data_IF_379834043946
#
_entry.id   IF_379834043946
#
_cell.length_a   1.000
_cell.length_b   1.000
_cell.length_c   1.000
_cell.angle_alpha   90.00
_cell.angle_beta   90.00
_cell.angle_gamma   90.00
#
_symmetry.space_group_name_H-M   'P 1'
#
loop_
_entity.id
_entity.type
_entity.pdbx_description
1 polymer ?
#
# COMPACT_ATOMS: atom_id res chain seq x y z
N UNK A 1 -44.03 -3.28 -28.43
CA UNK A 1 -42.86 -4.60 -29.10
C UNK A 1 -42.00 -5.34 -27.83
N UNK A 2 -41.62 -5.84 -27.73
CA UNK A 2 -41.68 -6.59 -26.33
C UNK A 2 -39.93 -6.71 -26.25
N UNK A 3 -38.84 -6.08 -25.23
CA UNK A 3 -37.69 -5.92 -25.39
C UNK A 3 -36.81 -6.86 -24.74
N UNK A 4 -37.39 -7.98 -24.76
CA UNK A 4 -36.70 -8.81 -23.87
C UNK A 4 -36.20 -9.85 -24.72
N UNK A 5 -37.00 -9.69 -26.73
CA UNK A 5 -36.32 -9.96 -27.90
C UNK A 5 -35.01 -9.61 -28.05
N UNK A 6 -34.54 -8.48 -27.66
CA UNK A 6 -33.59 -7.78 -28.22
C UNK A 6 -32.19 -8.18 -27.20
N UNK A 7 -32.57 -8.75 -26.49
CA UNK A 7 -31.56 -9.13 -25.17
C UNK A 7 -31.34 -10.60 -25.82
N UNK A 8 -32.34 -11.09 -26.15
CA UNK A 8 -32.41 -12.92 -26.88
C UNK A 8 -31.40 -13.02 -28.07
N UNK A 9 -31.73 -11.71 -29.01
CA UNK A 9 -31.28 -11.96 -30.14
C UNK A 9 -29.47 -11.45 -29.79
N UNK A 10 -29.55 -10.68 -29.03
CA UNK A 10 -27.81 -10.08 -28.41
C UNK A 10 -27.18 -11.90 -27.97
N UNK A 11 -27.68 -12.79 -27.78
CA UNK A 11 -27.52 -13.73 -27.55
C UNK A 11 -26.63 -14.82 -28.61
N UNK A 12 -27.36 -14.25 -29.73
CA UNK A 12 -26.54 -14.68 -31.33
C UNK A 12 -25.45 -14.39 -31.36
N UNK A 13 -24.87 -13.10 -31.15
CA UNK A 13 -24.03 -12.57 -31.14
C UNK A 13 -22.44 -12.21 -30.51
N UNK A 14 -23.18 -12.75 -29.30
CA UNK A 14 -22.06 -12.78 -28.09
C UNK A 14 -21.60 -14.02 -27.79
N UNK A 15 -20.35 -14.49 -26.88
CA UNK A 15 -20.44 -15.66 -26.76
C UNK A 15 -21.23 -15.94 -24.93
N UNK A 16 -21.35 -17.29 -25.08
CA UNK A 16 -22.01 -17.64 -23.88
C UNK A 16 -22.17 -16.86 -22.17
N UNK A 17 -20.61 -16.86 -22.12
CA UNK A 17 -20.34 -15.89 -20.73
C UNK A 17 -20.15 -14.64 -21.14
N UNK A 18 -20.26 -13.99 -22.07
CA UNK A 18 -20.64 -12.64 -21.71
C UNK A 18 -22.06 -12.12 -21.76
N UNK A 19 -23.04 -12.89 -22.77
CA UNK A 19 -24.31 -13.13 -22.36
C UNK A 19 -24.89 -12.70 -21.36
N UNK A 20 -24.58 -14.37 -20.40
CA UNK A 20 -24.73 -14.64 -18.97
C UNK A 20 -24.22 -13.84 -17.90
N UNK A 21 -23.28 -13.00 -18.30
CA UNK A 21 -22.79 -11.76 -17.36
C UNK A 21 -22.88 -10.47 -17.39
N UNK A 22 -23.45 -10.16 -18.62
CA UNK A 22 -23.25 -8.39 -18.99
C UNK A 22 -24.83 -8.42 -19.47
N UNK A 23 -25.42 -9.44 -20.03
CA UNK A 23 -26.51 -9.11 -20.73
C UNK A 23 -28.00 -9.61 -19.96
N UNK A 24 -27.89 -10.75 -20.10
CA UNK A 24 -28.96 -11.72 -19.15
C UNK A 24 -29.73 -10.83 -17.86
N UNK A 25 -28.64 -9.98 -17.31
CA UNK A 25 -29.11 -9.20 -15.96
C UNK A 25 -29.74 -7.98 -15.88
N UNK A 26 -29.67 -7.53 -17.72
CA UNK A 26 -30.29 -6.31 -17.53
C UNK A 26 -31.73 -6.48 -17.32
N UNK A 27 -32.16 -5.21 -16.77
CA UNK A 27 -33.69 -5.46 -16.70
C UNK A 27 -34.17 -4.10 -17.69
N UNK A 28 -35.24 -4.21 -18.63
CA UNK A 28 -35.70 -2.92 -19.50
C UNK A 28 -36.77 -2.49 -18.11
N UNK A 29 -36.85 -0.54 -18.42
CA UNK A 29 -37.25 -0.35 -17.08
C UNK A 29 -38.42 0.77 -18.23
N UNK A 30 -39.57 0.22 -18.22
CA UNK A 30 -40.89 0.36 -19.07
C UNK A 30 -41.39 1.63 -18.83
N UNK A 31 -41.18 1.94 -17.61
CA UNK A 31 -41.37 3.13 -17.03
C UNK A 31 -40.85 4.76 -17.40
N UNK A 32 -39.74 4.38 -18.09
CA UNK A 32 -38.78 5.08 -18.25
C UNK A 32 -37.99 5.12 -19.67
N UNK A 33 -38.30 4.24 -20.52
CA UNK A 33 -38.14 4.11 -21.95
C UNK A 33 -39.90 4.94 -22.69
N UNK A 34 -38.92 5.21 -23.72
CA UNK A 34 -39.38 5.94 -24.68
C UNK A 34 -39.68 5.40 -26.18
N UNK A 35 -39.97 5.88 -27.37
CA UNK A 35 -39.50 5.56 -28.11
C UNK A 35 -38.13 5.79 -29.08
N UNK A 36 -37.61 6.80 -28.56
CA UNK A 36 -36.32 7.20 -28.72
C UNK A 36 -35.48 7.08 -27.75
N UNK A 37 -35.69 6.61 -26.46
CA UNK A 37 -34.59 6.42 -25.67
C UNK A 37 -34.93 5.31 -24.97
N UNK A 38 -34.34 3.86 -24.29
CA UNK A 38 -33.89 3.06 -23.50
C UNK A 38 -33.78 3.27 -22.61
N UNK A 39 -33.89 2.62 -21.02
CA UNK A 39 -33.33 2.72 -20.29
C UNK A 39 -33.15 0.86 -19.60
N UNK A 40 -32.35 0.15 -19.53
CA UNK A 40 -31.85 -0.64 -18.92
C UNK A 40 -31.37 -0.38 -17.25
N UNK A 41 -32.05 -1.55 -16.46
CA UNK A 41 -31.04 -1.08 -15.42
C UNK A 41 -30.33 -2.42 -15.03
N UNK A 42 -29.19 -2.36 -14.58
CA UNK A 42 -28.18 -3.27 -14.38
C UNK A 42 -27.81 -3.13 -12.54
N UNK A 43 -27.37 -4.13 -12.27
CA UNK A 43 -27.09 -4.48 -10.68
C UNK A 43 -26.11 -3.77 -9.94
N UNK A 44 -25.24 -3.08 -10.11
CA UNK A 44 -24.89 -2.08 -10.15
C UNK A 44 -24.12 -1.09 -11.32
N UNK A 45 -23.99 0.08 -10.41
CA UNK A 45 -22.86 0.63 -11.42
C UNK A 45 -22.10 0.91 -12.21
N UNK A 46 -20.97 0.38 -11.91
CA UNK A 46 -19.86 -0.11 -12.75
C UNK A 46 -20.21 -1.31 -13.48
N UNK A 47 -20.82 -1.89 -13.36
CA UNK A 47 -21.27 -2.78 -14.26
C UNK A 47 -22.44 -1.88 -15.46
N UNK A 48 -23.30 -1.03 -15.01
CA UNK A 48 -23.72 -0.21 -15.79
C UNK A 48 -23.29 0.28 -16.65
N UNK A 49 -21.84 1.06 -16.16
CA UNK A 49 -20.80 1.84 -17.33
C UNK A 49 -20.50 1.06 -18.01
N UNK A 50 -19.59 -0.04 -17.70
CA UNK A 50 -18.90 -0.86 -18.70
C UNK A 50 -19.89 -1.46 -19.96
N UNK A 51 -20.62 -1.96 -19.42
CA UNK A 51 -22.12 -2.48 -20.48
C UNK A 51 -22.45 -1.07 -21.12
N UNK A 52 -22.83 0.21 -20.95
CA UNK A 52 -23.18 1.32 -21.63
C UNK A 52 -22.02 1.91 -22.42
N UNK A 53 -20.79 1.37 -22.00
CA UNK A 53 -19.58 2.01 -22.92
C UNK A 53 -19.13 0.77 -23.95
N UNK A 54 -19.39 -0.59 -23.65
CA UNK A 54 -18.81 -1.75 -25.04
C UNK A 54 -20.34 -2.22 -25.28
N UNK A 55 -21.81 -2.12 -24.69
CA UNK A 55 -22.60 -2.65 -25.62
C UNK A 55 -23.67 -1.62 -26.26
N UNK A 56 -23.55 -0.87 -25.35
CA UNK A 56 -24.94 0.82 -25.48
C UNK A 56 -24.96 0.54 -26.81
N UNK A 57 -24.25 1.04 -27.80
CA UNK A 57 -24.37 1.25 -29.68
C UNK A 57 -24.53 -0.12 -30.21
N UNK A 58 -24.47 -1.24 -29.43
CA UNK A 58 -24.97 -3.04 -30.56
C UNK A 58 -26.59 -2.69 -29.66
N UNK A 59 -26.63 -2.30 -28.50
CA UNK A 59 -28.42 -2.36 -27.99
C UNK A 59 -28.80 -1.23 -29.26
N UNK A 60 -28.86 -0.46 -29.24
CA UNK A 60 -29.53 1.07 -29.99
C UNK A 60 -29.36 0.26 -31.55
N UNK A 61 -28.18 -0.58 -31.86
CA UNK A 61 -28.22 -0.80 -33.56
C UNK A 61 -29.13 -1.75 -33.98
N UNK A 62 -29.62 -3.09 -32.61
CA UNK A 62 -30.39 -4.21 -32.72
C UNK A 62 -32.03 -3.41 -32.27
N UNK A 63 -32.06 -2.31 -31.63
CA UNK A 63 -33.02 -1.71 -31.58
C UNK A 63 -33.75 -0.96 -33.07
N UNK A 64 -32.59 -0.36 -33.83
CA UNK A 64 -33.27 0.59 -35.00
C UNK A 64 -33.79 -0.79 -36.05
N UNK A 65 -33.12 -1.64 -35.92
CA UNK A 65 -32.90 -2.56 -37.16
C UNK A 65 -34.64 -3.46 -36.58
N UNK A 66 -34.77 -3.65 -35.65
CA UNK A 66 -36.37 -4.57 -35.10
C UNK A 66 -37.39 -3.59 -35.63
N UNK A 67 -37.21 -2.12 -34.81
CA UNK A 67 -38.16 -1.15 -34.60
C UNK A 67 -38.42 0.19 -36.08
N UNK A 68 -37.33 0.19 -36.65
CA UNK A 68 -36.98 0.90 -37.60
C UNK A 68 -36.82 2.22 -37.07
N UNK A 69 -36.82 2.61 -35.90
CA UNK A 69 -36.77 4.04 -35.27
C UNK A 69 -35.50 3.59 -34.04
N UNK A 70 -34.87 5.06 -34.36
CA UNK A 70 -33.27 4.98 -33.73
C UNK A 70 -33.72 5.45 -32.48
N UNK A 71 -33.19 4.51 -31.53
CA UNK A 71 -33.19 5.31 -30.17
C UNK A 71 -31.57 5.03 -29.65
N UNK A 72 -31.64 6.15 -28.38
CA UNK A 72 -30.44 6.39 -27.64
C UNK A 72 -30.63 5.36 -26.42
N UNK A 73 -29.70 4.55 -26.31
CA UNK A 73 -29.40 3.28 -24.67
C UNK A 73 -28.94 4.14 -23.51
N UNK A 74 -29.64 3.86 -22.63
CA UNK A 74 -29.15 4.30 -20.87
C UNK A 74 -29.18 3.13 -20.45
N UNK A 75 -27.77 2.37 -20.12
CA UNK A 75 -27.87 1.86 -18.99
C UNK A 75 -27.62 2.26 -17.19
N UNK A 76 -28.69 1.71 -16.24
CA UNK A 76 -28.01 2.60 -15.09
C UNK A 76 -28.14 1.78 -14.25
N UNK A 77 -27.65 1.79 -12.96
CA UNK A 77 -27.95 1.01 -11.84
C UNK A 77 -29.17 0.32 -11.32
N UNK A 78 -29.72 -0.39 -10.74
CA UNK A 78 -31.12 -0.70 -10.40
C UNK A 78 -30.95 -0.03 -8.55
N UNK A 79 -31.76 0.93 -8.69
CA UNK A 79 -31.95 1.68 -7.51
C UNK A 79 -32.75 0.98 -6.31
N UNK A 80 -31.94 0.16 -5.47
CA UNK A 80 -32.93 -0.53 -4.46
C UNK A 80 -33.69 0.55 -3.83
N UNK A 81 -34.56 1.14 -3.62
CA UNK A 81 -34.92 2.46 -2.72
C UNK A 81 -34.94 1.99 -1.42
N UNK A 82 -34.03 1.88 -0.52
CA UNK A 82 -34.32 1.95 0.93
C UNK A 82 -34.32 3.96 1.45
N UNK A 83 -35.60 4.21 1.07
CA UNK A 83 -35.88 5.40 1.56
C UNK A 83 -35.04 6.11 3.33
N UNK A 84 -33.76 6.66 2.61
CA UNK A 84 -33.63 7.74 3.54
C UNK A 84 -33.63 9.39 3.31
N UNK A 85 -34.62 10.16 3.02
CA UNK A 85 -34.42 11.19 2.78
C UNK A 85 -33.05 11.95 3.14
N UNK A 86 -32.04 11.61 1.75
CA UNK A 86 -30.64 12.19 1.74
C UNK A 86 -30.78 13.41 0.69
N UNK A 87 -31.08 14.33 1.17
CA UNK A 87 -30.17 15.89 0.07
C UNK A 87 -29.35 15.02 -0.97
N UNK A 88 -29.53 15.30 -2.11
CA UNK A 88 -28.86 14.86 -3.42
C UNK A 88 -27.38 16.07 -3.18
N UNK A 89 -26.38 14.56 -2.52
CA UNK A 89 -24.96 15.21 -2.31
C UNK A 89 -24.31 14.95 -3.59
N UNK A 90 -23.93 16.27 -4.51
CA UNK A 90 -23.20 16.50 -6.13
C UNK A 90 -22.42 15.65 -5.69
N UNK A 91 -21.66 14.39 -5.85
CA UNK A 91 -20.72 13.34 -5.38
C UNK A 91 -19.09 14.48 -6.49
N UNK A 92 -20.12 14.53 -7.65
CA UNK A 92 -18.66 15.28 -8.89
C UNK A 92 -18.02 16.40 -8.40
N UNK A 93 -18.76 16.92 -7.90
CA UNK A 93 -18.38 18.56 -6.90
C UNK A 93 -17.66 18.19 -6.08
N UNK A 94 -17.43 17.29 -4.85
CA UNK A 94 -16.96 16.68 -4.11
C UNK A 94 -15.40 16.17 -4.86
N UNK A 95 -15.43 15.15 -5.49
CA UNK A 95 -14.55 14.71 -6.21
C UNK A 95 -13.30 15.74 -6.49
N UNK A 96 -13.96 16.71 -7.13
CA UNK A 96 -13.29 17.97 -7.82
C UNK A 96 -12.68 18.73 -6.77
N UNK A 97 -12.87 19.02 -5.48
CA UNK A 97 -12.59 19.22 -4.47
C UNK A 97 -11.50 18.47 -3.56
N UNK A 98 -11.21 17.18 -3.87
CA UNK A 98 -10.48 16.44 -3.15
C UNK A 98 -9.53 15.99 -3.95
N UNK A 99 -8.47 14.98 -2.94
CA UNK A 99 -7.35 14.81 -3.64
C UNK A 99 -7.49 13.55 -4.20
N UNK A 100 -6.57 13.79 -5.96
CA UNK A 100 -7.00 12.18 -6.45
C UNK A 100 -6.39 10.94 -5.88
N UNK A 101 -7.43 10.04 -5.52
CA UNK A 101 -6.88 9.24 -4.76
C UNK A 101 -6.47 8.14 -5.72
N UNK A 102 -5.66 6.67 -5.75
CA UNK A 102 -5.44 5.63 -6.16
C UNK A 102 -6.75 4.79 -5.95
N UNK A 103 -7.35 4.65 -7.45
CA UNK A 103 -8.73 3.98 -7.20
C UNK A 103 -8.59 2.37 -6.85
N UNK A 104 -7.25 1.95 -7.16
CA UNK A 104 -6.96 0.56 -7.02
C UNK A 104 -6.90 0.08 -5.85
N UNK A 105 -6.56 1.10 -4.58
CA UNK A 105 -6.27 0.80 -3.28
C UNK A 105 -7.86 1.17 -2.18
N UNK A 106 -8.94 0.04 -2.67
CA UNK A 106 -9.84 -0.26 -1.57
C UNK A 106 -9.56 -1.36 -0.86
N UNK A 107 -10.92 -1.50 0.17
CA UNK A 107 -10.73 -2.43 1.35
C UNK A 107 -10.83 -4.06 0.93
N UNK A 108 -11.62 -3.79 -0.67
CA UNK A 108 -11.80 -5.54 -1.75
C UNK A 108 -10.20 -5.52 -1.81
N UNK A 109 -9.46 -5.08 -2.50
CA UNK A 109 -8.30 -4.69 -2.82
C UNK A 109 -7.61 -5.63 -1.57
N UNK A 110 -7.68 -5.25 -0.51
CA UNK A 110 -6.33 -5.51 0.25
C UNK A 110 -6.87 -7.49 1.36
N UNK A 111 -6.17 -7.79 1.30
CA UNK A 111 -5.92 -8.67 1.96
C UNK A 111 -5.66 -8.89 3.22
N UNK A 112 -6.28 -9.58 4.12
CA UNK A 112 -6.48 -9.54 5.06
C UNK A 112 -5.98 -10.80 6.19
N UNK A 113 -5.02 -10.45 6.55
CA UNK A 113 -4.59 -11.34 8.26
C UNK A 113 -3.99 -10.78 8.76
N UNK A 114 -3.01 -12.04 10.35
CA UNK A 114 -3.57 -11.83 11.78
C UNK A 114 -2.45 -10.64 11.60
N UNK A 115 -1.41 -10.64 10.82
CA UNK A 115 -0.90 -9.42 10.67
C UNK A 115 -0.65 -7.75 10.72
N UNK A 116 -1.97 -7.68 10.25
CA UNK A 116 -3.18 -6.86 9.87
C UNK A 116 -4.11 -6.60 9.67
N UNK A 117 -5.27 -7.52 10.53
CA UNK A 117 -6.46 -7.40 11.29
C UNK A 117 -7.02 -6.38 11.77
N UNK A 118 -6.44 -6.11 12.65
CA UNK A 118 -6.60 -4.82 13.58
C UNK A 118 -6.61 -3.51 13.00
N UNK A 119 -5.65 -3.03 12.16
CA UNK A 119 -5.52 -1.69 11.44
C UNK A 119 -6.81 -2.00 10.28
N UNK A 120 -7.10 -2.85 9.63
CA UNK A 120 -7.85 -3.02 8.55
C UNK A 120 -9.80 -3.20 9.72
N UNK A 121 -9.37 -3.47 10.80
CA UNK A 121 -11.09 -3.32 11.06
C UNK A 121 -11.28 -2.02 11.75
N UNK A 122 -10.33 -1.56 11.95
CA UNK A 122 -10.22 0.09 12.78
C UNK A 122 -10.29 1.08 11.41
N UNK A 123 -9.88 0.79 10.74
CA UNK A 123 -10.38 1.97 9.21
C UNK A 123 -11.86 1.16 8.69
N UNK A 124 -11.94 -0.02 8.77
CA UNK A 124 -13.56 -0.36 8.29
C UNK A 124 -14.36 0.41 8.92
N UNK A 125 -13.78 0.03 10.66
CA UNK A 125 -14.78 0.38 11.33
C UNK A 125 -15.17 1.86 10.78
N UNK A 126 -14.24 2.84 10.57
CA UNK A 126 -15.24 4.41 10.24
C UNK A 126 -14.96 4.64 9.27
N UNK A 127 -15.34 3.55 8.20
CA UNK A 127 -15.63 4.13 6.88
C UNK A 127 -16.97 3.99 6.99
N UNK A 128 -17.95 3.64 7.64
CA UNK A 128 -19.34 3.69 7.92
C UNK A 128 -20.21 5.47 7.91
N UNK A 129 -21.00 5.63 7.05
CA UNK A 129 -21.12 6.56 7.14
C UNK A 129 -21.29 7.90 8.64
N UNK A 130 -22.40 7.14 9.71
CA UNK A 130 -22.30 7.76 10.91
C UNK A 130 -21.46 7.71 11.92
N UNK A 131 -20.25 6.84 11.53
CA UNK A 131 -18.93 6.23 12.63
C UNK A 131 -17.34 7.61 12.27
N UNK A 132 -17.29 8.07 10.89
CA UNK A 132 -16.67 8.81 10.52
C UNK A 132 -16.34 10.20 11.11
N UNK A 133 -15.57 10.40 11.53
CA UNK A 133 -14.69 11.71 13.03
C UNK A 133 -15.46 11.42 14.05
N UNK A 134 -16.46 10.56 14.57
CA UNK A 134 -16.94 10.32 15.94
C UNK A 134 -16.40 9.32 16.50
N UNK A 135 -15.82 8.59 15.86
CA UNK A 135 -15.56 6.68 16.62
C UNK A 135 -14.20 6.85 16.00
N UNK A 136 -13.09 6.44 17.01
CA UNK A 136 -11.60 6.35 16.76
C UNK A 136 -10.93 7.47 15.93
N UNK A 137 -10.73 8.66 16.56
CA UNK A 137 -10.50 9.96 16.32
C UNK A 137 -9.13 10.33 16.83
N UNK A 138 -7.87 10.33 16.43
CA UNK A 138 -7.45 9.94 15.40
C UNK A 138 -7.07 8.51 14.81
N UNK A 139 -6.73 8.18 13.69
CA UNK A 139 -6.38 6.81 13.82
C UNK A 139 -4.97 6.46 13.62
N UNK A 140 -3.97 6.27 13.94
CA UNK A 140 -2.55 5.86 13.62
C UNK A 140 -1.77 4.74 13.22
N UNK A 141 -1.52 4.32 12.09
CA UNK A 141 -1.06 2.98 11.26
C UNK A 141 0.25 3.15 11.25
N UNK A 142 0.92 2.22 11.92
CA UNK A 142 2.18 2.33 11.76
C UNK A 142 2.83 1.13 11.64
N UNK A 143 4.12 0.76 11.01
CA UNK A 143 4.90 -0.41 10.45
C UNK A 143 5.78 -0.16 9.49
N UNK A 144 6.86 -1.43 9.03
CA UNK A 144 7.84 -1.23 8.23
C UNK A 144 7.45 -0.68 6.93
N UNK A 145 8.16 -0.44 6.06
CA UNK A 145 7.74 0.12 4.43
C UNK A 145 7.65 -1.34 4.20
N UNK A 146 6.57 -0.79 2.79
CA UNK A 146 5.80 -1.90 2.12
C UNK A 146 5.22 -3.01 3.08
N UNK A 147 4.77 -2.51 3.85
CA UNK A 147 3.11 -3.75 4.56
C UNK A 147 1.97 -3.07 3.88
N UNK A 148 1.93 -2.33 3.38
CA UNK A 148 0.40 -1.86 2.61
C UNK A 148 -0.16 -0.96 3.53
N UNK A 149 0.19 0.18 4.60
CA UNK A 149 -0.28 1.70 5.31
C UNK A 149 -0.76 2.49 4.48
N UNK A 150 -0.48 3.04 3.34
CA UNK A 150 -0.38 3.77 2.26
C UNK A 150 -1.93 3.15 1.58
N UNK A 151 -1.71 1.62 1.32
CA UNK A 151 -3.10 1.14 0.53
C UNK A 151 -4.02 1.40 1.86
N UNK A 152 -4.36 1.00 2.50
CA UNK A 152 -5.00 1.26 3.89
C UNK A 152 -5.39 2.57 4.24
N UNK A 153 -4.46 3.31 4.31
CA UNK A 153 -4.89 4.63 4.13
C UNK A 153 -5.98 5.63 3.17
N UNK A 154 -5.55 4.92 1.61
CA UNK A 154 -6.11 5.37 0.98
C UNK A 154 -7.43 4.30 0.28
N UNK A 155 -7.49 3.18 0.85
CA UNK A 155 -8.94 2.32 1.18
C UNK A 155 -10.42 3.26 1.89
N UNK A 156 -9.72 4.31 3.13
CA UNK A 156 -10.45 4.85 3.88
C UNK A 156 -10.89 5.96 2.88
N UNK A 157 -10.07 6.60 2.09
CA UNK A 157 -10.22 7.50 1.52
C UNK A 157 -11.25 7.16 0.32
N UNK A 158 -10.88 6.21 -0.63
CA UNK A 158 -11.90 5.88 -1.70
C UNK A 158 -13.44 5.73 -0.93
N UNK A 159 -13.82 4.83 0.42
CA UNK A 159 -15.02 4.75 0.55
C UNK A 159 -15.45 5.77 1.21
N UNK A 160 -14.52 6.90 1.94
CA UNK A 160 -14.84 8.12 1.98
C UNK A 160 -15.55 8.88 0.69
N UNK A 161 -15.08 9.03 -0.25
CA UNK A 161 -15.80 9.13 -1.38
C UNK A 161 -16.31 9.26 -1.99
N UNK A 162 -16.81 7.99 -2.24
CA UNK A 162 -17.97 7.05 -2.16
C UNK A 162 -19.62 7.88 -1.48
N UNK A 163 -18.92 7.56 -0.53
CA UNK A 163 -20.21 8.58 0.63
C UNK A 163 -20.11 10.24 0.68
N UNK A 164 -19.16 10.17 -0.61
CA UNK A 164 -19.75 11.98 -0.89
C UNK A 164 -19.24 12.91 0.41
N UNK A 165 -17.52 12.09 0.82
CA UNK A 165 -17.04 12.98 1.61
C UNK A 165 -15.77 13.92 1.01
N UNK A 166 -16.03 14.90 1.56
CA UNK A 166 -14.43 15.65 0.79
C UNK A 166 -13.08 15.19 1.45
N UNK A 167 -12.28 14.30 0.78
CA UNK A 167 -11.23 13.64 1.27
C UNK A 167 -9.70 14.55 0.67
N UNK A 168 -9.23 15.10 1.65
CA UNK A 168 -7.83 15.28 1.64
C UNK A 168 -6.29 14.40 1.79
N UNK A 169 -5.76 13.75 0.67
CA UNK A 169 -4.58 13.09 1.13
C UNK A 169 -3.33 14.17 0.64
N UNK A 170 -2.58 13.73 1.67
CA UNK A 170 -0.93 14.42 1.28
C UNK A 170 0.00 13.24 1.99
N UNK A 171 1.08 13.16 1.23
CA UNK A 171 1.90 12.64 1.89
C UNK A 171 2.77 13.95 2.82
N UNK A 172 3.39 13.50 3.81
CA UNK A 172 4.37 14.41 4.69
C UNK A 172 5.03 15.62 4.14
N UNK A 173 5.79 15.11 3.10
CA UNK A 173 6.76 16.15 2.17
C UNK A 173 5.94 16.72 1.22
N UNK A 174 4.66 16.19 0.36
CA UNK A 174 3.46 17.16 -0.25
C UNK A 174 2.68 18.04 0.64
N UNK A 175 2.85 17.98 1.68
CA UNK A 175 2.24 18.60 2.98
C UNK A 175 3.25 20.13 3.10
N UNK A 176 4.78 19.66 3.54
CA UNK A 176 5.71 20.63 4.08
C UNK A 176 5.83 21.81 2.38
N UNK A 177 6.03 20.94 1.23
CA UNK A 177 5.86 21.68 0.31
C UNK A 177 5.34 22.76 -0.05
N UNK A 178 4.50 22.32 0.01
CA UNK A 178 2.29 22.91 -0.48
C UNK A 178 2.86 24.09 0.86
N UNK A 179 2.77 23.81 1.86
CA UNK A 179 2.99 25.11 2.85
C UNK A 179 4.17 26.04 2.81
N UNK A 180 5.39 25.40 2.25
CA UNK A 180 6.60 26.02 1.78
C UNK A 180 6.11 27.09 0.46
N UNK A 181 5.57 26.28 -0.03
CA UNK A 181 5.07 27.09 -1.57
C UNK A 181 4.30 28.45 -1.11
N UNK A 182 2.99 27.97 -0.69
CA UNK A 182 1.79 28.89 -0.08
C UNK A 182 2.57 30.22 0.87
N UNK A 183 3.24 29.74 1.99
CA UNK A 183 4.42 30.42 2.33
C UNK A 183 5.26 31.90 2.08
N UNK A 184 6.00 31.14 0.55
CA UNK A 184 6.69 31.59 0.08
C UNK A 184 5.92 33.24 -1.22
N UNK A 185 4.95 32.45 -1.16
CA UNK A 185 3.77 33.14 -2.73
C UNK A 185 2.88 34.16 -1.79
N UNK A 186 2.82 34.40 -0.21
CA UNK A 186 1.90 35.29 0.48
C UNK A 186 0.28 34.90 0.10
N UNK A 187 0.30 33.13 0.46
CA UNK A 187 -1.13 32.99 -0.27
C UNK A 187 -1.26 31.39 0.96
N UNK A 188 -0.98 31.58 2.66
CA UNK A 188 -1.24 30.83 3.49
C UNK A 188 -2.82 30.72 3.59
N UNK A 189 -3.60 31.89 3.09
CA UNK A 189 -4.76 31.05 3.13
C UNK A 189 -5.31 30.04 2.28
N UNK A 190 -4.65 30.02 1.23
CA UNK A 190 -5.19 29.10 0.39
C UNK A 190 -4.32 27.68 0.69
N UNK A 191 -3.54 27.16 1.43
CA UNK A 191 -3.27 26.25 2.14
C UNK A 191 -4.17 25.69 3.33
N UNK A 192 -4.43 26.71 3.74
CA UNK A 192 -5.72 26.50 5.41
C UNK A 192 -6.85 26.20 4.31
N UNK A 193 -7.30 26.64 3.39
CA UNK A 193 -8.60 26.18 2.89
C UNK A 193 -8.45 24.65 2.31
N UNK A 194 -7.62 24.23 1.63
CA UNK A 194 -7.24 23.23 1.41
C UNK A 194 -7.18 22.24 2.68
N UNK A 195 -6.53 22.72 3.30
CA UNK A 195 -6.40 21.56 4.39
C UNK A 195 -7.67 21.61 5.46
N UNK A 196 -7.88 22.61 5.78
CA UNK A 196 -8.63 22.62 7.27
C UNK A 196 -10.24 22.40 6.57
N UNK A 197 -10.68 22.55 5.01
CA UNK A 197 -12.30 22.42 5.05
C UNK A 197 -11.79 21.12 4.04
N UNK A 198 -12.11 20.12 5.19
CA UNK A 198 -12.09 18.65 4.61
C UNK A 198 -13.22 17.59 6.05
N UNK A 199 -13.40 16.83 5.38
CA UNK A 199 -14.47 15.61 6.44
C UNK A 199 -13.20 14.69 6.51
N UNK A 200 -11.91 14.44 5.86
CA UNK A 200 -11.41 13.48 6.35
C UNK A 200 -10.06 14.20 5.78
N UNK A 201 -9.17 13.75 6.89
CA UNK A 201 -7.76 14.33 6.14
C UNK A 201 -6.84 13.05 6.46
N UNK A 202 -6.05 12.50 5.28
CA UNK A 202 -5.08 11.54 5.41
C UNK A 202 -3.89 11.85 4.88
N UNK A 203 -3.08 11.74 6.28
CA UNK A 203 -1.32 11.90 6.02
C UNK A 203 -0.37 10.94 5.67
N UNK A 204 0.00 10.15 4.95
CA UNK A 204 0.92 9.63 4.86
C UNK A 204 2.74 9.93 5.43
N UNK A 205 3.37 8.94 6.05
CA UNK A 205 4.46 9.33 6.70
C UNK A 205 5.15 10.08 7.39
N UNK A 206 4.39 10.58 8.32
CA UNK A 206 4.23 11.51 9.26
C UNK A 206 5.64 11.64 10.28
N UNK A 207 6.50 10.55 10.23
CA UNK A 207 7.70 10.67 10.26
C UNK A 207 8.66 11.94 9.57
N UNK A 208 8.31 12.15 8.66
CA UNK A 208 9.06 13.14 7.62
C UNK A 208 8.57 14.68 7.65
N UNK A 209 7.05 14.99 8.81
CA UNK A 209 7.24 16.67 9.54
C UNK A 209 7.94 16.64 10.58
N UNK A 210 9.57 16.38 10.98
CA UNK A 210 9.95 16.68 11.50
C UNK A 210 10.96 17.85 11.20
N UNK A 211 10.93 18.48 10.07
CA UNK A 211 11.82 18.91 9.21
C UNK A 211 12.18 20.43 9.96
N UNK A 212 10.96 21.22 10.76
CA UNK A 212 10.82 22.87 10.71
C UNK A 212 9.50 22.58 12.31
N UNK A 213 9.71 23.54 13.17
CA UNK A 213 8.44 23.72 14.50
C UNK A 213 8.00 24.34 13.88
N UNK A 214 7.46 25.38 12.88
CA UNK A 214 6.20 26.19 11.76
C UNK A 214 5.47 25.60 11.18
N UNK A 215 6.52 24.41 10.52
CA UNK A 215 5.25 23.10 9.83
C UNK A 215 4.61 22.49 11.08
N UNK A 216 5.26 21.95 12.27
CA UNK A 216 4.77 21.06 12.95
C UNK A 216 3.37 22.00 13.81
N UNK A 217 4.27 23.00 14.13
CA UNK A 217 2.71 24.20 14.72
C UNK A 217 1.58 24.18 13.49
N UNK A 218 2.12 24.51 11.70
CA UNK A 218 0.75 24.85 11.48
C UNK A 218 -0.10 23.18 10.99
N UNK A 219 0.41 22.63 11.48
CA UNK A 219 -0.03 21.10 11.15
C UNK A 219 -0.81 20.71 12.64
N UNK A 220 -0.46 21.19 14.02
CA UNK A 220 -1.08 21.38 14.96
C UNK A 220 -2.58 21.94 15.16
N UNK A 221 -2.19 23.03 14.45
CA UNK A 221 -3.69 23.78 14.39
C UNK A 221 -4.44 22.93 13.77
N UNK A 222 -4.49 22.93 12.32
CA UNK A 222 -5.32 21.91 11.52
C UNK A 222 -5.84 20.52 11.83
N UNK A 223 -5.12 20.11 12.94
CA UNK A 223 -5.34 18.39 13.47
C UNK A 223 -6.67 19.35 14.21
N UNK A 224 -6.44 20.32 15.33
CA UNK A 224 -7.22 20.31 16.10
C UNK A 224 -8.67 21.03 15.56
N UNK A 225 -7.89 21.68 14.32
CA UNK A 225 -9.70 22.45 13.81
C UNK A 225 -10.42 21.39 13.10
N UNK A 226 -9.61 20.26 12.04
CA UNK A 226 -10.84 19.45 11.79
C UNK A 226 -11.19 18.38 12.91
N UNK A 227 -10.58 18.14 13.93
CA UNK A 227 -11.05 17.16 14.81
C UNK A 227 -12.57 18.08 15.69
N UNK A 228 -12.13 19.06 15.44
CA UNK A 228 -13.29 20.16 16.47
C UNK A 228 -14.34 20.04 15.48
N UNK A 229 -14.27 20.17 14.32
CA UNK A 229 -15.10 20.00 13.31
C UNK A 229 -15.87 18.50 13.07
N UNK A 230 -15.60 17.53 13.77
CA UNK A 230 -16.16 15.99 13.39
C UNK A 230 -15.29 15.35 12.28
N UNK A 231 -14.17 16.03 11.87
CA UNK A 231 -13.70 15.66 10.59
C UNK A 231 -12.84 14.60 11.14
N UNK A 232 -12.27 13.51 10.16
CA UNK A 232 -11.81 12.03 10.61
C UNK A 232 -10.18 12.50 9.83
N UNK A 233 -9.48 11.89 11.03
CA UNK A 233 -7.79 11.88 11.00
C UNK A 233 -7.33 10.79 10.64
N UNK A 234 -6.39 10.14 9.65
CA UNK A 234 -5.94 9.50 9.67
C UNK A 234 -4.68 9.91 9.37
N UNK A 235 -3.63 8.88 9.99
CA UNK A 235 -1.89 8.85 9.33
C UNK A 235 -1.25 7.67 9.30
N UNK A 236 0.31 7.85 8.55
CA UNK A 236 0.33 6.40 8.47
C UNK A 236 1.91 7.05 9.31
N UNK A 237 2.80 5.81 9.76
CA UNK A 237 4.11 6.19 10.18
C UNK A 237 4.98 4.79 9.91
N UNK A 238 6.74 4.61 9.97
CA UNK A 238 7.30 3.64 10.16
C UNK A 238 7.44 3.44 11.62
N UNK A 239 7.24 4.27 12.24
CA UNK A 239 7.45 3.85 13.62
C UNK A 239 6.43 4.13 14.78
N UNK A 240 6.06 3.95 15.94
CA UNK A 240 4.69 4.33 16.69
C UNK A 240 5.06 6.22 17.20
N UNK A 241 4.54 6.54 17.65
CA UNK A 241 4.02 8.46 18.11
C UNK A 241 5.58 8.67 19.36
N UNK A 242 5.62 7.19 20.29
CA UNK A 242 6.35 7.97 20.98
C UNK A 242 8.31 7.73 20.65
N UNK A 243 8.30 7.18 19.21
CA UNK A 243 9.50 6.81 18.46
C UNK A 243 9.94 7.76 17.44
N UNK A 244 9.22 8.97 16.83
CA UNK A 244 9.07 9.37 16.36
C UNK A 244 9.86 10.45 16.59
N UNK A 245 11.06 10.79 15.89
CA UNK A 245 12.13 11.65 16.08
C UNK A 245 11.78 12.96 15.53
N UNK A 246 12.15 14.63 16.05
CA UNK A 246 12.33 15.56 15.47
C UNK A 246 10.68 15.64 15.87
N UNK A 247 9.81 15.03 15.77
CA UNK A 247 8.57 15.67 16.46
C UNK A 247 7.80 16.05 17.91
N UNK A 248 7.55 17.35 17.61
CA UNK A 248 7.19 18.08 18.92
C UNK A 248 6.27 17.03 19.98
N UNK A 249 6.63 17.21 21.52
CA UNK A 249 5.58 16.27 22.27
C UNK A 249 4.08 16.46 21.97
N UNK A 250 3.78 17.95 21.88
CA UNK A 250 2.51 17.86 21.85
C UNK A 250 1.93 17.18 20.59
N UNK A 251 2.40 17.06 19.38
CA UNK A 251 2.15 16.42 18.57
C UNK A 251 1.75 14.40 18.50
N UNK A 252 2.78 13.99 19.34
CA UNK A 252 2.98 12.95 19.64
C UNK A 252 2.18 12.56 20.58
N UNK A 253 1.25 13.39 21.75
CA UNK A 253 0.47 13.23 22.44
C UNK A 253 -1.03 13.26 21.50
N UNK A 254 -1.08 14.33 20.66
CA UNK A 254 -2.29 14.33 19.70
C UNK A 254 -2.42 12.48 19.14
N UNK A 255 -1.63 12.52 18.45
CA UNK A 255 -1.22 10.90 17.36
C UNK A 255 -1.47 9.77 18.00
N UNK A 256 -1.07 9.38 19.69
CA UNK A 256 -1.29 8.94 20.85
C UNK A 256 -2.81 9.12 21.12
N UNK A 257 -3.63 10.01 21.25
CA UNK A 257 -4.93 9.96 21.76
C UNK A 257 -6.35 9.24 21.30
N UNK A 258 -5.72 8.48 19.83
CA UNK A 258 -6.73 7.75 19.29
C UNK A 258 -6.63 6.43 19.28
N UNK A 259 -6.49 5.43 18.09
CA UNK A 259 -6.25 4.11 17.87
C UNK A 259 -4.74 4.80 17.24
N UNK A 260 -3.80 3.73 17.68
CA UNK A 260 -3.02 3.35 17.85
C UNK A 260 -2.96 1.65 16.79
N UNK A 261 -2.27 1.71 15.44
CA UNK A 261 -2.33 -0.06 15.37
C UNK A 261 -1.31 0.03 14.38
N UNK A 262 -0.98 -1.27 14.65
CA UNK A 262 0.54 -1.95 14.07
C UNK A 262 0.03 -2.37 12.45
N UNK A 263 1.08 -2.31 11.87
CA UNK A 263 1.11 -3.61 10.68
C UNK A 263 2.38 -4.36 10.81
N UNK A 264 2.33 -5.64 11.25
CA UNK A 264 3.37 -6.24 10.48
C UNK A 264 3.47 -7.12 9.59
N UNK A 265 5.11 -7.43 9.49
CA UNK A 265 4.90 -8.52 7.78
C UNK A 265 4.02 -9.91 7.82
N UNK A 266 3.07 -10.01 7.13
CA UNK A 266 2.75 -11.17 6.76
C UNK A 266 3.30 -12.48 7.03
N UNK A 267 2.43 -13.69 7.41
CA UNK A 267 2.75 -15.01 7.04
C UNK A 267 2.50 -15.92 5.89
N UNK A 268 3.45 -16.72 5.66
CA UNK A 268 3.59 -17.49 4.22
C UNK A 268 2.05 -17.47 3.75
N UNK A 269 0.93 -18.07 4.69
CA UNK A 269 -0.21 -18.38 3.51
C UNK A 269 -1.07 -16.77 3.52
N UNK A 270 -0.62 -15.63 4.41
CA UNK A 270 -1.35 -14.04 3.67
C UNK A 270 -0.39 -13.44 2.52
N UNK A 271 1.05 -13.90 2.53
CA UNK A 271 1.60 -13.85 1.76
C UNK A 271 1.32 -14.26 0.21
N UNK A 272 1.16 -15.48 0.14
CA UNK A 272 0.45 -16.49 -0.92
C UNK A 272 -1.36 -15.86 -1.06
N UNK A 273 -1.57 -15.21 -0.38
CA UNK A 273 -3.06 -14.86 -1.11
C UNK A 273 -2.60 -13.35 -1.31
N UNK A 274 -1.85 -12.62 -0.77
CA UNK A 274 -1.17 -11.14 -1.69
C UNK A 274 -1.03 -11.41 -2.96
N UNK A 275 -0.07 -12.23 -2.87
CA UNK A 275 0.29 -13.16 -4.30
C UNK A 275 -0.57 -12.85 -5.20
N UNK A 276 -1.60 -13.77 -4.74
CA UNK A 276 -2.77 -14.02 -5.78
C UNK A 276 -3.55 -12.67 -6.04
N UNK A 277 -3.95 -11.76 -5.15
CA UNK A 277 -4.78 -11.14 -5.48
C UNK A 277 -3.75 -9.85 -6.43
N UNK A 278 -2.42 -9.96 -5.89
CA UNK A 278 -2.19 -9.20 -6.92
C UNK A 278 -2.08 -9.29 -8.33
N UNK A 279 -1.68 -10.90 -8.49
CA UNK A 279 -1.59 -11.70 -10.11
C UNK A 279 -3.15 -11.43 -10.54
N UNK A 280 -4.33 -11.62 -10.17
CA UNK A 280 -5.22 -11.09 -10.48
C UNK A 280 -5.92 -10.05 -10.46
N UNK A 281 -5.03 -8.63 -9.82
CA UNK A 281 -5.24 -7.23 -10.30
C UNK A 281 -4.60 -6.69 -11.50
N UNK A 282 -3.60 -7.39 -11.42
CA UNK A 282 -2.95 -7.40 -13.13
C UNK A 282 -3.05 -8.66 -14.39
N UNK A 283 -4.07 -9.38 -14.05
CA UNK A 283 -4.39 -10.25 -15.73
C UNK A 283 -3.03 -11.23 -15.53
N UNK A 284 -2.30 -11.21 -14.68
CA UNK A 284 -1.03 -12.34 -14.76
C UNK A 284 -1.02 -13.66 -14.14
N UNK A 285 -1.27 -14.77 -15.10
CA UNK A 285 -1.19 -16.03 -14.46
C UNK A 285 0.13 -17.04 -14.31
N UNK A 286 0.35 -16.95 -13.21
CA UNK A 286 1.29 -17.66 -12.41
C UNK A 286 1.02 -19.05 -11.72
N UNK A 287 1.81 -20.15 -12.14
CA UNK A 287 1.43 -21.00 -11.40
C UNK A 287 1.29 -21.69 -9.37
N UNK A 288 1.13 -22.42 -9.02
CA UNK A 288 1.05 -22.05 -7.23
C UNK A 288 2.57 -22.43 -7.20
N UNK A 289 3.13 -23.41 -8.05
CA UNK A 289 4.93 -23.55 -7.38
C UNK A 289 5.50 -22.03 -7.49
N UNK A 290 5.16 -21.27 -8.69
CA UNK A 290 5.90 -19.96 -8.56
C UNK A 290 5.22 -19.09 -7.48
N UNK A 291 3.92 -19.17 -7.56
CA UNK A 291 3.42 -18.42 -6.04
C UNK A 291 4.36 -18.84 -5.17
N UNK A 292 4.52 -20.19 -4.58
CA UNK A 292 5.15 -20.54 -3.67
C UNK A 292 6.54 -19.82 -3.12
N UNK A 293 6.46 -20.24 -4.65
CA UNK A 293 8.44 -19.49 -4.53
C UNK A 293 9.06 -18.62 -4.29
N UNK A 294 7.58 -17.69 -4.67
CA UNK A 294 7.81 -15.90 -4.95
C UNK A 294 7.71 -15.98 -3.09
N UNK A 295 6.88 -16.39 -2.87
CA UNK A 295 6.65 -15.98 -1.55
C UNK A 295 7.11 -16.85 -0.33
N UNK A 296 8.04 -17.73 -0.66
CA UNK A 296 8.83 -18.40 0.55
C UNK A 296 10.64 -17.58 0.03
N UNK A 297 10.76 -17.38 -0.61
CA UNK A 297 12.34 -16.42 -1.53
C UNK A 297 12.53 -15.13 -1.10
N UNK A 298 10.90 -14.52 -1.37
CA UNK A 298 11.37 -12.98 -0.73
C UNK A 298 11.40 -12.94 0.69
N UNK A 299 11.47 -11.28 0.64
CA UNK A 299 11.50 -11.18 2.24
C UNK A 299 9.86 -10.58 2.63
N UNK A 300 9.90 -9.96 3.55
CA UNK A 300 8.46 -9.50 4.45
C UNK A 300 8.40 -8.14 3.75
N UNK A 301 8.66 -7.75 2.22
CA UNK A 301 8.17 -6.43 2.56
C UNK A 301 7.20 -6.62 0.71
N UNK A 302 6.13 -6.23 0.72
CA UNK A 302 5.26 -6.40 -0.28
C UNK A 302 5.09 -5.55 -1.33
N UNK A 303 6.00 -4.54 -1.19
CA UNK A 303 6.04 -3.84 -2.83
C UNK A 303 7.40 -4.47 -3.12
N UNK A 304 8.05 -5.40 -2.77
CA UNK A 304 9.66 -6.07 -3.70
C UNK A 304 8.76 -7.31 -3.83
N UNK A 305 7.57 -8.11 -3.78
CA UNK A 305 6.95 -9.05 -4.37
C UNK A 305 6.20 -8.59 -5.71
N UNK A 306 5.40 -7.50 -5.20
CA UNK A 306 4.80 -6.53 -6.53
C UNK A 306 5.82 -6.55 -7.56
N UNK A 307 6.75 -6.19 -7.25
CA UNK A 307 8.41 -5.43 -8.22
C UNK A 307 8.18 -7.40 -8.95
N UNK A 308 8.51 -8.42 -8.19
CA UNK A 308 9.25 -9.21 -8.97
C UNK A 308 7.41 -10.03 -10.19
N UNK A 309 6.74 -9.62 -9.10
CA UNK A 309 5.41 -10.37 -10.03
C UNK A 309 5.28 -9.33 -11.46
N UNK A 310 5.33 -7.70 -11.69
CA UNK A 310 5.75 -6.97 -12.69
C UNK A 310 6.82 -7.62 -13.70
N UNK A 311 8.24 -7.73 -12.88
CA UNK A 311 9.33 -8.28 -13.51
C UNK A 311 8.95 -9.25 -15.08
N UNK A 312 8.45 -10.54 -13.99
CA UNK A 312 7.99 -11.47 -14.82
C UNK A 312 7.46 -11.28 -15.80
N UNK A 313 6.12 -10.82 -15.39
CA UNK A 313 5.34 -10.48 -16.30
C UNK A 313 6.08 -9.96 -17.72
N UNK A 314 6.94 -8.88 -17.09
CA UNK A 314 7.27 -7.94 -18.01
C UNK A 314 8.66 -8.33 -18.97
N UNK A 315 9.40 -9.76 -18.42
CA UNK A 315 10.33 -10.89 -19.66
C UNK A 315 9.11 -11.51 -19.86
N UNK A 316 8.26 -12.53 -19.83
CA UNK A 316 7.39 -12.76 -20.36
C UNK A 316 6.74 -12.33 -21.59
N UNK A 317 6.05 -11.02 -21.44
CA UNK A 317 5.73 -10.68 -22.59
C UNK A 317 6.63 -9.77 -23.71
N UNK A 318 7.96 -9.43 -23.30
CA UNK A 318 8.93 -8.98 -24.33
C UNK A 318 9.95 -9.86 -24.86
N UNK A 319 9.71 -11.53 -24.08
CA UNK A 319 10.60 -12.45 -25.05
C UNK A 319 9.56 -13.47 -25.61
N UNK A 320 8.15 -13.01 -25.34
CA UNK A 320 6.82 -14.00 -25.88
C UNK A 320 7.64 -15.25 -25.44
N UNK A 321 7.64 -15.68 -23.89
CA UNK A 321 7.61 -16.65 -23.47
C UNK A 321 6.21 -16.77 -22.27
N UNK A 322 6.26 -18.38 -21.64
CA UNK A 322 5.49 -18.22 -20.65
C UNK A 322 6.56 -17.93 -19.45
N UNK A 323 5.81 -17.90 -18.69
CA UNK A 323 6.11 -17.70 -17.30
C UNK A 323 6.22 -19.52 -16.22
N UNK A 324 7.80 -19.68 -16.58
CA UNK A 324 8.39 -21.24 -16.00
C UNK A 324 8.56 -20.33 -14.48
N UNK A 325 8.75 -21.94 -13.43
CA UNK A 325 9.51 -21.99 -12.58
C UNK A 325 11.27 -21.45 -12.80
N UNK A 326 11.56 -21.87 -13.76
CA UNK A 326 13.10 -21.81 -14.33
C UNK A 326 13.50 -19.97 -14.25
N UNK A 327 12.74 -19.30 -15.45
CA UNK A 327 12.39 -17.66 -15.45
C UNK A 327 11.90 -17.33 -14.25
N UNK A 328 11.23 -17.65 -13.27
CA UNK A 328 11.17 -17.14 -12.18
C UNK A 328 12.11 -17.38 -10.85
N UNK A 329 13.12 -18.25 -11.26
CA UNK A 329 14.31 -18.55 -10.17
C UNK A 329 15.57 -17.76 -10.87
N UNK A 330 15.46 -17.45 -12.15
CA UNK A 330 16.52 -16.21 -12.86
C UNK A 330 16.36 -15.11 -12.52
N UNK A 331 15.14 -14.38 -12.68
CA UNK A 331 14.60 -13.13 -12.21
C UNK A 331 15.28 -12.67 -10.89
N UNK A 332 14.69 -13.58 -10.28
CA UNK A 332 15.23 -13.27 -8.66
C UNK A 332 16.09 -13.20 -7.80
N UNK A 333 16.98 -14.34 -8.43
CA UNK A 333 18.52 -14.44 -8.43
C UNK A 333 19.23 -12.90 -8.67
N UNK A 334 18.89 -12.34 -10.02
CA UNK A 334 19.45 -11.11 -10.33
C UNK A 334 19.51 -10.45 -8.95
N UNK A 335 17.60 -9.71 -8.86
CA UNK A 335 17.20 -8.74 -7.61
C UNK A 335 17.37 -9.12 -6.65
N UNK A 336 17.83 -10.34 -6.26
CA UNK A 336 18.26 -10.73 -4.66
C UNK A 336 20.04 -10.55 -5.28
N UNK A 337 20.87 -10.87 -5.88
CA UNK A 337 22.32 -10.14 -6.10
C UNK A 337 22.64 -8.66 -5.88
N UNK A 338 21.63 -8.26 -6.53
CA UNK A 338 21.55 -6.22 -6.91
C UNK A 338 21.31 -5.72 -5.29
N UNK A 339 20.38 -6.45 -4.59
CA UNK A 339 20.75 -5.88 -3.66
C UNK A 339 21.75 -6.56 -2.26
N UNK A 340 22.17 -7.32 -2.33
CA UNK A 340 23.50 -7.76 -2.02
C UNK A 340 24.67 -7.28 -2.40
N UNK A 341 24.77 -6.34 -3.47
CA UNK A 341 25.82 -5.59 -4.14
C UNK A 341 25.57 -4.47 -3.97
N UNK A 342 24.46 -3.99 -3.38
CA UNK A 342 24.26 -2.73 -3.13
C UNK A 342 24.67 -2.03 -1.53
N UNK A 343 24.45 -3.70 -0.73
CA UNK A 343 25.03 -2.87 0.55
C UNK A 343 26.39 -3.31 0.64
N UNK A 344 27.18 -2.15 1.11
CA UNK A 344 28.69 -2.21 1.73
C UNK A 344 28.65 -2.81 2.73
N UNK A 345 30.16 -3.64 3.08
CA UNK A 345 30.46 -3.40 4.31
C UNK A 345 30.80 -2.43 5.15
N UNK A 346 31.01 -1.45 4.24
CA UNK A 346 31.14 -0.21 5.24
C UNK A 346 29.94 0.45 6.02
N UNK A 347 28.68 0.01 5.10
CA UNK A 347 27.39 0.39 5.82
C UNK A 347 26.89 -0.16 7.20
N UNK A 348 27.34 -1.17 6.64
CA UNK A 348 27.04 -2.28 8.14
C UNK A 348 28.03 -1.76 9.05
N UNK A 349 29.10 -1.45 8.97
CA UNK A 349 30.40 -1.25 9.76
C UNK A 349 29.80 -0.39 10.61
N UNK A 350 29.81 0.62 9.61
CA UNK A 350 29.12 2.52 10.08
C UNK A 350 28.19 2.30 11.22
N UNK A 351 27.11 1.00 10.93
CA UNK A 351 25.98 0.99 11.24
C UNK A 351 25.93 0.73 12.59
N UNK A 352 26.66 -0.81 12.99
CA UNK A 352 27.17 -1.46 14.81
C UNK A 352 27.92 -0.52 15.14
N UNK A 353 29.11 0.08 14.89
CA UNK A 353 29.93 1.50 15.42
C UNK A 353 29.17 2.78 15.97
N UNK A 354 27.99 2.72 15.38
CA UNK A 354 27.33 3.82 16.09
C UNK A 354 26.18 2.89 17.21
N UNK A 355 25.24 1.88 16.71
CA UNK A 355 24.93 1.02 18.07
C UNK A 355 25.29 0.82 19.16
N UNK A 356 26.96 0.70 18.67
CA UNK A 356 27.98 0.11 19.90
C UNK A 356 28.50 1.22 20.43
N UNK A 357 28.25 2.33 19.62
CA UNK A 357 28.84 3.31 20.49
C UNK A 357 31.12 3.00 20.50
N UNK A 358 30.87 2.15 19.04
CA UNK A 358 32.35 1.84 19.46
C UNK A 358 33.07 2.70 18.16
N UNK A 359 34.67 2.93 17.97
CA UNK A 359 35.07 3.35 16.72
C UNK A 359 35.27 1.99 15.69
N UNK A 360 35.79 2.09 14.42
CA UNK A 360 35.47 1.34 13.20
C UNK A 360 36.92 0.63 13.41
N UNK A 361 37.71 1.20 13.76
CA UNK A 361 39.12 1.11 13.63
C UNK A 361 39.09 -0.29 15.11
N UNK A 362 38.70 0.07 15.90
CA UNK A 362 38.36 -0.60 16.97
C UNK A 362 37.64 -2.27 16.42
N UNK A 363 36.64 -2.14 15.80
CA UNK A 363 36.23 -3.48 15.43
C UNK A 363 36.98 -3.90 14.32
N UNK A 364 37.94 -3.65 13.38
CA UNK A 364 39.39 -3.95 12.77
C UNK A 364 41.00 -4.67 13.95
N UNK A 365 40.57 -3.84 14.82
CA UNK A 365 41.71 -4.48 15.64
C UNK A 365 41.38 -5.75 16.39
N UNK A 366 43.04 -5.97 16.68
CA UNK A 366 42.97 -7.23 17.87
C UNK A 366 42.38 -7.05 19.09
N UNK A 367 41.40 -6.00 19.67
CA UNK A 367 40.98 -5.76 20.91
C UNK A 367 40.17 -6.48 21.24
N UNK A 368 40.26 -7.26 22.62
CA UNK A 368 39.86 -8.09 22.67
C UNK A 368 38.21 -7.95 23.97
N UNK A 369 38.11 -6.27 24.12
CA UNK A 369 37.04 -6.12 25.18
C UNK A 369 35.86 -6.71 24.92
N UNK A 370 34.72 -7.23 25.24
CA UNK A 370 33.98 -7.71 25.19
C UNK A 370 32.47 -7.04 24.42
N UNK A 371 32.59 -6.32 24.62
CA UNK A 371 31.76 -5.19 23.83
C UNK A 371 31.83 -5.02 22.54
N UNK A 372 33.24 -5.01 22.08
CA UNK A 372 34.27 -5.32 20.93
C UNK A 372 34.11 -6.14 19.90
N UNK A 373 34.21 -7.49 20.81
CA UNK A 373 34.11 -8.45 20.25
C UNK A 373 32.71 -9.22 19.88
N UNK A 374 31.95 -8.73 20.55
CA UNK A 374 30.79 -8.73 20.29
C UNK A 374 29.74 -8.40 18.99
N UNK A 375 30.33 -6.40 18.94
CA UNK A 375 30.12 -6.08 18.01
C UNK A 375 30.91 -6.41 16.60
N UNK A 376 31.99 -7.00 16.49
CA UNK A 376 32.82 -7.33 15.42
C UNK A 376 32.10 -9.00 15.36
N UNK A 377 31.54 -9.72 15.83
CA UNK A 377 30.95 -10.63 15.73
C UNK A 377 29.63 -10.65 15.25
N UNK A 378 28.91 -9.81 15.47
CA UNK A 378 27.75 -9.15 14.63
C UNK A 378 27.79 -8.53 13.28
N UNK A 379 28.90 -7.85 13.08
CA UNK A 379 29.69 -7.69 11.69
C UNK A 379 29.61 -8.13 10.87
N UNK A 380 30.27 -9.21 11.05
CA UNK A 380 30.93 -10.32 10.32
C UNK A 380 29.75 -10.91 9.75
N UNK A 381 28.63 -11.54 10.78
CA UNK A 381 27.45 -12.21 10.54
C UNK A 381 26.64 -11.67 9.38
N UNK A 382 26.32 -10.14 10.31
CA UNK A 382 25.61 -9.52 9.07
C UNK A 382 26.20 -9.25 7.68
N UNK A 383 27.53 -9.24 7.86
CA UNK A 383 28.40 -8.91 6.66
C UNK A 383 28.18 -10.34 5.47
N UNK A 384 27.88 -11.22 6.47
CA UNK A 384 28.18 -12.69 5.50
C UNK A 384 26.63 -12.79 4.80
N UNK A 385 25.60 -12.35 6.15
CA UNK A 385 24.16 -12.81 5.48
C UNK A 385 23.92 -11.32 4.28
N UNK A 386 24.36 -10.22 4.60
CA UNK A 386 24.15 -9.27 3.59
C UNK A 386 24.52 -8.80 2.59
N UNK A 387 26.34 -9.13 2.11
CA UNK A 387 26.54 -8.94 1.19
C UNK A 387 27.24 -10.35 0.31
N UNK A 388 27.67 -10.37 -0.78
CA UNK A 388 28.11 -10.95 -1.41
C UNK A 388 29.44 -11.46 -0.94
N UNK A 389 30.06 -11.16 -0.10
CA UNK A 389 31.81 -11.22 0.23
C UNK A 389 31.33 -12.96 0.97
N UNK A 390 32.66 -13.37 0.44
CA UNK A 390 33.61 -14.73 0.73
C UNK A 390 34.15 -14.86 2.11
N UNK A 391 34.21 -15.84 2.99
CA UNK A 391 35.25 -15.44 4.18
C UNK A 391 36.25 -15.19 3.91
N UNK A 392 37.21 -15.27 2.71
CA UNK A 392 38.76 -14.46 3.05
C UNK A 392 38.38 -13.06 2.65
N UNK A 393 37.33 -12.95 1.77
CA UNK A 393 37.70 -11.05 1.79
C UNK A 393 36.94 -10.84 3.18
N UNK A 394 36.05 -11.29 3.98
CA UNK A 394 36.11 -10.52 5.56
C UNK A 394 36.64 -11.21 6.14
N UNK A 395 37.87 -12.19 6.00
CA UNK A 395 39.19 -12.02 6.94
C UNK A 395 39.90 -11.15 6.23
N UNK A 396 40.36 -10.65 5.31
CA UNK A 396 40.87 -9.50 4.84
C UNK A 396 40.32 -8.36 5.55
N UNK A 397 38.82 -7.69 5.56
CA UNK A 397 38.48 -6.49 5.95
C UNK A 397 38.76 -5.97 7.31
N UNK A 398 38.40 -7.80 7.89
CA UNK A 398 38.54 -7.36 9.49
C UNK A 398 39.84 -7.63 10.03
N UNK A 399 41.03 -7.97 8.92
CA UNK A 399 42.75 -7.80 9.70
C UNK A 399 42.43 -9.48 10.39
N UNK A 400 41.88 -10.31 10.39
CA UNK A 400 41.98 -11.51 10.87
C UNK A 400 42.74 -12.54 10.30
N UNK A 401 42.95 -13.36 11.00
CA UNK A 401 44.57 -14.69 10.40
C UNK A 401 43.69 -15.57 9.03
N UNK A 402 42.78 -15.61 9.47
CA UNK A 402 42.58 -16.99 9.01
C UNK A 402 40.76 -16.64 8.48
N UNK A 403 40.26 -17.14 7.73
CA UNK A 403 38.94 -17.66 7.15
C UNK A 403 37.97 -18.14 8.43
N UNK A 404 38.77 -19.24 9.11
CA UNK A 404 38.36 -20.18 10.08
C UNK A 404 37.51 -19.40 11.43
N UNK A 405 38.62 -18.33 11.76
CA UNK A 405 38.42 -16.96 12.77
C UNK A 405 36.97 -16.43 11.86
N UNK A 406 36.84 -16.52 11.20
CA UNK A 406 35.16 -15.67 10.62
C UNK A 406 34.08 -16.85 10.57
N UNK A 407 34.63 -17.84 10.21
CA UNK A 407 33.53 -19.28 9.90
C UNK A 407 33.20 -19.57 11.33
N UNK A 408 34.16 -19.31 12.53
CA UNK A 408 34.19 -19.77 14.07
C UNK A 408 32.80 -18.66 14.56
N UNK A 409 33.31 -17.07 14.14
CA UNK A 409 32.49 -15.77 14.67
C UNK A 409 30.98 -15.69 14.29
N UNK A 410 30.97 -16.19 12.89
CA UNK A 410 29.25 -16.46 12.25
C UNK A 410 28.84 -17.56 13.25
N UNK A 411 29.53 -19.00 13.43
CA UNK A 411 28.99 -19.95 14.43
C UNK A 411 28.74 -19.65 15.72
N UNK A 412 29.74 -18.91 16.16
CA UNK A 412 29.85 -18.63 17.49
C UNK A 412 28.26 -17.50 17.73
N UNK A 413 27.25 -16.62 17.04
CA UNK A 413 26.81 -15.71 17.01
C UNK A 413 25.52 -16.05 16.68
N UNK A 414 25.52 -17.31 16.19
CA UNK A 414 24.37 -18.09 16.04
C UNK A 414 24.33 -18.98 17.07
N UNK A 415 25.07 -19.61 17.75
CA UNK A 415 24.72 -19.99 19.24
C UNK A 415 24.04 -19.15 19.87
N UNK A 416 24.15 -18.17 20.25
CA UNK A 416 23.92 -16.90 21.00
C UNK A 416 22.99 -16.66 20.52
N UNK A 417 22.02 -16.36 19.30
CA UNK A 417 20.79 -16.20 19.13
C UNK A 417 19.95 -17.05 19.03
N UNK A 418 20.65 -18.65 19.45
CA UNK A 418 19.47 -19.55 20.40
C UNK A 418 19.49 -19.39 21.12
N UNK A 419 20.50 -19.19 22.14
CA UNK A 419 20.34 -18.67 23.74
C UNK A 419 19.86 -17.65 24.16
N UNK A 420 19.70 -16.79 23.74
CA UNK A 420 19.40 -15.51 24.07
C UNK A 420 18.82 -14.79 23.20
N UNK A 421 17.05 -14.39 23.90
CA UNK A 421 16.06 -13.65 22.50
C UNK A 421 16.32 -12.17 22.60
N UNK A 422 17.18 -11.55 23.74
CA UNK A 422 17.29 -9.97 23.35
C UNK A 422 18.19 -10.22 21.70
N UNK A 423 19.59 -10.51 22.18
CA UNK A 423 20.78 -10.49 21.29
C UNK A 423 20.12 -10.97 19.83
N UNK A 424 19.07 -12.07 19.81
CA UNK A 424 18.77 -12.91 18.58
C UNK A 424 17.18 -11.01 17.97
N UNK A 425 17.05 -10.69 18.81
CA UNK A 425 16.43 -9.71 18.53
C UNK A 425 16.89 -7.98 18.30
N UNK A 426 18.02 -7.72 19.16
CA UNK A 426 18.63 -6.47 18.05
C UNK A 426 19.39 -7.57 17.06
N UNK A 427 19.72 -8.24 16.84
CA UNK A 427 20.64 -8.81 15.53
C UNK A 427 19.84 -7.82 14.24
N UNK A 428 18.19 -8.76 14.46
CA UNK A 428 17.38 -8.29 13.50
C UNK A 428 16.92 -7.10 13.05
N UNK A 429 17.03 -6.24 14.73
CA UNK A 429 16.64 -5.30 14.33
C UNK A 429 17.71 -4.15 13.54
N UNK A 430 18.99 -4.69 13.93
CA UNK A 430 20.52 -4.29 13.08
C UNK A 430 20.38 -4.25 11.85
N UNK A 431 20.07 -5.72 11.12
CA UNK A 431 19.70 -6.25 9.70
C UNK A 431 18.47 -5.48 9.09
N UNK A 432 17.32 -5.28 9.48
CA UNK A 432 16.47 -4.81 9.27
C UNK A 432 16.94 -2.85 8.92
N UNK A 433 17.80 -2.63 9.96
CA UNK A 433 18.20 -1.32 9.73
C UNK A 433 19.06 -1.00 8.72
N UNK A 434 19.66 -1.86 8.28
CA UNK A 434 20.76 -2.06 7.10
C UNK A 434 19.98 -2.08 5.49
N UNK A 435 19.25 -3.01 5.89
CA UNK A 435 18.11 -3.23 4.91
C UNK A 435 17.46 -1.96 4.15
N UNK A 436 16.71 -1.31 5.57
CA UNK A 436 16.09 -0.06 4.92
C UNK A 436 16.94 1.45 4.62
N UNK A 437 18.32 1.30 4.91
CA UNK A 437 19.12 1.87 4.41
C UNK A 437 19.82 2.16 3.02
N UNK A 438 19.80 0.48 2.56
CA UNK A 438 20.37 -0.01 1.06
C UNK A 438 19.18 0.81 0.35
N UNK A 439 17.83 0.91 0.87
CA UNK A 439 16.42 1.72 -0.01
C UNK A 439 16.45 2.98 -0.37
N UNK A 440 17.01 4.21 0.44
CA UNK A 440 16.86 5.36 0.36
C UNK A 440 18.42 5.70 -0.22
#
# INVERSE_FOLDING_TARGET
>A
MNPNQILENLKKELSENEYENYIAILKFNEKQSKADFLVFNAPNELLAKFIQTKYGKKISHFYEVQSGNKASVLIQAQSQKHSSKSTKIDIAHIKAQSTILNPSFTFESFVVGDSNKYAYGACKAISQKDKLGKLYNPIFIYGLTGLGKTHLLQAVGNASLEMGKKVIYATSENFINDFTSNLKNGSLDKFHEKYRNCDVLLIDDVQFLGKTDKIQEEFFFIFNEIKNNDGQIIMTSDNPPNMLKGITERLKSRFAHGIIADITPPQLDTKIAIIRKKCEFNDINLSNDIINYIATSLGDNIREIEGIIISLNAYANILGQEITLELAKSVMKDHIKEKKENISIEDILSLICKEFNIKPSDVKSSKKTQNVVTARRIAIYLARELTSLTFSQLANFFVMKDHTAISHSVKKIKELMEDDEQIKTKIEELKNKILTKSQS
#
